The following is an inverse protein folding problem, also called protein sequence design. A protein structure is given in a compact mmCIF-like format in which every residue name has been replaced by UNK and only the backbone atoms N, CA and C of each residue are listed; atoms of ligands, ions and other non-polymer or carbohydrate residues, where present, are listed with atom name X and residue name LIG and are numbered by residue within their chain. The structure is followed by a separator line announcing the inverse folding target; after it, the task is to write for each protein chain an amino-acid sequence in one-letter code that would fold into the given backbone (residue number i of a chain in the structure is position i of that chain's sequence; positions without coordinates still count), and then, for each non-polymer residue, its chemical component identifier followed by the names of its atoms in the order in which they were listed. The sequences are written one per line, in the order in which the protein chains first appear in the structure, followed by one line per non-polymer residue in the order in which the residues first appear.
data_IF_918384705968
#
_entry.id   IF_918384705968
#
_cell.length_a   1.000
_cell.length_b   1.000
_cell.length_c   1.000
_cell.angle_alpha   90.00
_cell.angle_beta   90.00
_cell.angle_gamma   90.00
#
_symmetry.space_group_name_H-M   'P 1'
#
loop_
_entity.id
_entity.type
_entity.pdbx_description
1 polymer ?
#
# COMPACT_ATOMS: atom_id res chain seq x y z
N UNK A 1 26.28 2.96 4.89
CA UNK A 1 25.88 2.17 4.13
C UNK A 1 26.70 1.64 2.84
N UNK A 2 26.57 0.68 3.24
CA UNK A 2 27.90 -0.77 2.32
C UNK A 2 27.13 -1.17 1.20
N UNK A 3 26.31 -0.47 0.32
CA UNK A 3 25.41 -1.30 -0.54
C UNK A 3 26.38 -0.79 -1.76
N UNK A 4 26.45 -1.34 -2.76
CA UNK A 4 26.99 -1.19 -3.80
C UNK A 4 25.84 -1.07 -4.90
N UNK A 5 24.12 -0.91 -4.42
CA UNK A 5 23.25 -0.32 -5.56
C UNK A 5 23.34 1.18 -5.53
N UNK A 6 23.05 1.88 -6.51
CA UNK A 6 23.36 3.10 -6.86
C UNK A 6 21.78 3.47 -6.04
N UNK A 7 21.12 4.72 -5.48
CA UNK A 7 20.21 5.31 -5.11
C UNK A 7 19.26 4.96 -6.06
N UNK A 8 19.54 5.89 -7.27
CA UNK A 8 18.62 5.80 -8.89
C UNK A 8 17.78 3.98 -8.74
N UNK A 9 18.75 3.33 -8.50
CA UNK A 9 18.05 1.83 -8.36
C UNK A 9 17.27 1.41 -7.60
N UNK A 10 17.33 2.26 -6.64
CA UNK A 10 16.18 1.68 -5.34
C UNK A 10 15.00 2.60 -5.29
N UNK A 11 13.66 1.70 -5.31
CA UNK A 11 12.39 2.49 -5.20
C UNK A 11 12.00 3.03 -3.60
N UNK A 12 12.18 4.26 -3.29
CA UNK A 12 12.34 4.10 -1.77
C UNK A 12 10.94 4.72 -1.21
N UNK A 13 10.14 4.33 -0.44
CA UNK A 13 8.83 5.01 -0.06
C UNK A 13 8.64 5.14 1.71
N UNK A 14 8.51 5.85 2.30
CA UNK A 14 8.02 6.49 3.44
C UNK A 14 6.58 7.22 3.50
N UNK A 15 6.24 6.97 5.09
CA UNK A 15 5.16 7.70 5.56
C UNK A 15 5.08 8.83 6.19
N UNK A 16 4.12 9.76 6.58
CA UNK A 16 3.72 10.74 7.19
C UNK A 16 2.82 9.41 7.75
N UNK A 17 3.47 9.98 9.53
CA UNK A 17 2.84 9.13 10.60
C UNK A 17 1.65 9.89 10.97
N UNK A 18 0.58 9.28 12.07
CA UNK A 18 -0.67 9.78 12.51
C UNK A 18 -0.98 11.16 13.37
N UNK A 19 0.32 11.46 13.56
CA UNK A 19 0.53 12.76 14.30
C UNK A 19 1.15 14.01 13.49
N UNK A 20 1.50 13.87 12.17
CA UNK A 20 1.55 14.67 11.27
C UNK A 20 0.60 15.20 10.44
N UNK A 21 -0.38 15.30 10.43
CA UNK A 21 -1.48 15.53 9.39
C UNK A 21 -1.52 16.88 9.43
N UNK A 22 -1.29 17.86 9.88
CA UNK A 22 -1.06 19.78 10.03
C UNK A 22 -0.15 19.91 8.91
N UNK A 23 -0.22 20.75 8.25
CA UNK A 23 0.47 21.22 6.96
C UNK A 23 2.40 21.42 7.86
N UNK A 24 2.28 22.21 8.62
CA UNK A 24 3.44 22.51 9.12
C UNK A 24 4.25 21.40 9.86
N UNK A 25 3.82 20.52 10.07
CA UNK A 25 4.19 19.12 10.93
C UNK A 25 4.37 18.42 9.94
N UNK A 26 3.50 18.41 8.79
CA UNK A 26 3.63 17.61 7.71
C UNK A 26 4.89 17.71 6.93
N UNK A 27 4.94 19.23 6.41
CA UNK A 27 6.23 19.85 5.78
C UNK A 27 7.68 19.39 6.89
N UNK A 28 7.97 19.24 8.15
CA UNK A 28 8.99 18.98 8.11
C UNK A 28 9.20 17.93 9.07
N UNK A 29 8.10 16.93 8.91
CA UNK A 29 7.95 15.78 8.83
C UNK A 29 9.19 15.12 7.36
N UNK A 30 8.75 15.87 6.07
CA UNK A 30 9.16 15.16 4.96
C UNK A 30 10.67 15.72 5.09
N UNK A 31 11.41 16.75 5.58
CA UNK A 31 12.87 17.36 5.75
C UNK A 31 13.03 16.21 6.79
N UNK A 32 12.54 16.18 7.62
CA UNK A 32 13.47 15.12 8.57
C UNK A 32 13.53 13.50 8.26
N UNK A 33 12.62 13.13 7.49
CA UNK A 33 12.52 11.94 6.79
C UNK A 33 13.77 12.13 5.52
N UNK A 34 13.88 12.80 4.95
CA UNK A 34 14.84 12.83 3.79
C UNK A 34 16.34 12.81 4.56
N UNK A 35 16.34 13.59 5.78
CA UNK A 35 17.95 13.82 6.39
C UNK A 35 18.36 12.62 7.34
N UNK A 36 16.94 11.98 7.73
CA UNK A 36 17.48 10.23 8.55
C UNK A 36 17.48 9.58 7.63
N UNK A 37 17.32 9.77 6.34
CA UNK A 37 17.38 8.34 5.06
C UNK A 37 18.56 9.11 4.89
N UNK A 38 19.02 9.87 4.88
CA UNK A 38 20.50 10.33 4.02
C UNK A 38 20.67 10.31 2.66
N UNK A 39 19.52 10.46 2.13
CA UNK A 39 19.01 10.92 0.46
C UNK A 39 18.27 12.50 0.22
N UNK A 40 18.41 12.86 -1.18
CA UNK A 40 18.11 13.70 -1.41
C UNK A 40 16.46 14.02 -1.80
N UNK A 41 16.23 12.62 -2.12
CA UNK A 41 14.66 12.66 -2.97
C UNK A 41 13.95 10.85 -2.43
N UNK A 42 12.27 11.13 -2.00
CA UNK A 42 11.91 9.70 -1.86
C UNK A 42 11.09 9.54 -2.90
N UNK A 43 10.93 8.22 -3.75
CA UNK A 43 10.55 7.59 -4.74
C UNK A 43 8.58 8.08 -4.74
N UNK A 44 7.94 7.77 -3.48
CA UNK A 44 7.24 7.67 -2.89
C UNK A 44 6.82 8.00 -1.71
N UNK A 45 6.47 8.76 -0.84
CA UNK A 45 5.55 9.18 -0.16
C UNK A 45 4.20 9.28 0.39
N UNK A 46 3.81 8.45 1.21
CA UNK A 46 2.38 8.31 1.70
C UNK A 46 1.60 8.91 3.01
N UNK A 47 0.41 9.36 3.06
CA UNK A 47 -0.26 9.62 4.10
C UNK A 47 -0.54 8.25 4.89
N UNK A 48 -0.06 7.74 5.95
CA UNK A 48 -0.54 6.34 6.60
C UNK A 48 -1.69 6.03 7.15
N UNK A 49 -2.27 6.53 7.69
CA UNK A 49 -3.81 6.45 7.83
C UNK A 49 -4.79 7.71 7.83
N UNK A 50 -6.55 7.78 7.24
CA UNK A 50 -6.84 8.79 6.69
C UNK A 50 -7.32 9.33 7.93
N UNK A 51 -7.12 8.87 9.19
CA UNK A 51 -8.18 9.20 10.05
C UNK A 51 -7.83 8.73 11.43
N UNK A 52 -6.80 9.45 12.30
CA UNK A 52 -6.26 9.03 13.26
C UNK A 52 -6.87 9.39 14.36
N UNK A 53 -7.06 8.74 15.91
CA UNK A 53 -7.89 8.83 16.82
C UNK A 53 -7.68 10.37 17.68
N UNK A 54 -7.10 10.83 17.56
CA UNK A 54 -7.20 12.39 17.75
C UNK A 54 -7.67 13.64 16.72
N UNK A 55 -8.12 13.19 16.00
CA UNK A 55 -8.41 13.92 14.57
C UNK A 55 -10.19 13.45 14.22
N UNK A 56 -10.82 12.29 15.06
CA UNK A 56 -12.23 12.13 14.63
C UNK A 56 -12.84 13.22 14.75
N UNK A 57 -12.81 13.65 16.21
CA UNK A 57 -14.10 14.50 16.69
C UNK A 57 -14.04 15.57 15.40
N UNK A 58 -15.24 15.88 15.11
CA UNK A 58 -15.99 16.90 14.22
C UNK A 58 -15.50 17.15 13.12
N UNK A 59 -15.21 15.42 12.56
CA UNK A 59 -14.07 15.29 11.45
C UNK A 59 -12.75 15.85 10.79
N UNK A 60 -12.46 16.09 12.05
CA UNK A 60 -10.98 17.14 11.87
C UNK A 60 -10.28 16.10 10.98
N UNK A 61 -10.04 14.82 10.71
CA UNK A 61 -9.25 14.55 10.24
C UNK A 61 -9.11 14.90 8.39
N UNK A 62 -10.25 15.33 8.11
CA UNK A 62 -10.65 16.21 6.15
C UNK A 62 -9.90 17.36 6.44
N UNK A 63 -9.71 17.83 7.30
CA UNK A 63 -8.64 19.47 7.59
C UNK A 63 -7.36 18.87 7.76
N UNK A 64 -6.92 17.91 8.51
CA UNK A 64 -5.80 16.85 8.85
C UNK A 64 -5.34 16.56 7.44
N UNK A 65 -5.33 15.49 7.05
CA UNK A 65 -5.31 14.84 5.79
C UNK A 65 -5.32 16.16 3.98
N UNK A 66 -6.10 17.16 4.16
CA UNK A 66 -5.71 18.62 3.41
C UNK A 66 -4.74 19.13 3.63
N UNK A 67 -4.58 19.63 5.08
CA UNK A 67 -3.28 20.22 5.14
C UNK A 67 -1.67 19.35 4.65
N UNK A 68 -2.39 18.51 5.37
CA UNK A 68 -0.79 17.54 5.04
C UNK A 68 -0.93 17.19 3.37
N UNK A 69 -1.65 16.91 2.61
CA UNK A 69 -1.70 16.75 1.23
C UNK A 69 -0.94 17.92 0.53
N UNK A 70 -1.28 19.07 1.16
CA UNK A 70 -0.76 20.15 0.64
C UNK A 70 0.73 19.88 1.11
N UNK A 71 1.68 19.82 1.83
CA UNK A 71 2.28 19.59 1.82
C UNK A 71 3.70 18.56 1.30
N UNK A 72 2.82 17.80 1.05
CA UNK A 72 3.32 17.08 -0.06
C UNK A 72 3.27 17.00 -1.44
N UNK A 73 1.96 18.03 -2.02
CA UNK A 73 2.13 18.74 -3.17
C UNK A 73 2.88 19.47 -3.50
N UNK A 74 3.42 20.28 -2.31
CA UNK A 74 4.32 21.45 -2.29
C UNK A 74 6.07 20.68 -2.81
N UNK A 75 6.21 19.48 -2.11
CA UNK A 75 7.53 18.40 -1.79
C UNK A 75 7.90 18.13 -3.34
N UNK A 76 6.49 17.38 -3.82
CA UNK A 76 6.60 17.01 -5.33
C UNK A 76 6.75 17.95 -6.28
N UNK A 77 6.45 19.05 -6.01
CA UNK A 77 6.69 20.22 -6.78
C UNK A 77 8.08 20.39 -6.76
N UNK A 78 8.54 21.04 -5.48
CA UNK A 78 10.04 20.76 -5.10
C UNK A 78 11.03 19.66 -5.29
N UNK A 79 10.81 18.33 -6.45
CA UNK A 79 11.18 17.50 -6.79
C UNK A 79 11.67 16.88 -5.37
N UNK A 80 11.97 16.78 -4.25
CA UNK A 80 11.76 16.18 -2.88
C UNK A 80 11.10 14.68 -3.06
N UNK A 81 10.33 14.53 -3.72
CA UNK A 81 9.30 13.42 -4.04
C UNK A 81 8.94 13.04 -5.06
N UNK A 82 8.92 11.93 -5.75
CA UNK A 82 8.53 11.83 -6.93
C UNK A 82 7.33 11.22 -7.22
N UNK A 83 6.20 10.74 -6.00
CA UNK A 83 5.47 10.43 -6.46
C UNK A 83 4.74 10.45 -4.43
N UNK A 84 3.18 10.98 -4.80
CA UNK A 84 2.65 11.28 -3.81
C UNK A 84 1.03 10.15 -3.61
N UNK A 85 1.02 9.72 -2.95
CA UNK A 85 -0.09 8.91 -2.21
C UNK A 85 -0.63 8.73 -0.81
N UNK A 86 -1.34 7.82 -0.56
CA UNK A 86 -2.33 7.53 0.39
C UNK A 86 -2.07 5.70 1.16
N UNK A 87 -2.34 5.79 2.15
CA UNK A 87 -2.00 4.27 2.99
C UNK A 87 -3.57 4.31 3.25
N UNK A 88 -4.78 2.93 3.51
CA UNK A 88 -5.58 2.49 4.12
C UNK A 88 -7.40 3.68 4.43
N UNK A 89 -7.07 4.41 2.83
CA UNK A 89 -8.26 5.20 2.62
C UNK A 89 -8.82 4.31 2.08
N UNK A 90 -10.21 4.51 2.82
CA UNK A 90 -11.39 4.21 2.06
C UNK A 90 -12.32 4.94 1.03
N UNK A 91 -13.14 4.86 0.54
CA UNK A 91 -13.77 5.75 -0.73
C UNK A 91 -13.96 7.10 -0.32
N UNK A 92 -14.93 7.26 0.94
CA UNK A 92 -14.89 8.64 1.57
C UNK A 92 -14.01 9.39 1.30
N UNK A 93 -12.43 8.76 2.56
CA UNK A 93 -11.50 9.67 2.33
C UNK A 93 -10.97 10.40 1.42
N UNK A 94 -10.84 9.44 0.32
CA UNK A 94 -9.92 9.80 -0.73
C UNK A 94 -10.95 10.80 -1.31
N UNK A 95 -12.37 10.95 -1.59
CA UNK A 95 -13.12 11.81 -1.98
C UNK A 95 -13.22 13.06 -1.37
N UNK A 96 -13.07 13.03 0.23
CA UNK A 96 -12.80 14.00 1.28
C UNK A 96 -11.91 14.78 0.58
N UNK A 97 -10.56 14.04 0.38
CA UNK A 97 -8.78 14.74 0.06
C UNK A 97 -9.23 15.07 -1.20
N UNK A 98 -9.74 14.40 -2.70
CA UNK A 98 -10.06 15.07 -3.49
C UNK A 98 -11.15 16.04 -3.79
N UNK A 99 -11.41 16.81 -2.40
CA UNK A 99 -12.07 18.38 -2.66
C UNK A 99 -11.01 19.42 -2.56
N UNK A 100 -10.15 18.97 -2.02
CA UNK A 100 -8.92 19.91 -1.97
C UNK A 100 -8.16 19.45 -2.56
N UNK A 101 -7.29 18.77 -2.92
CA UNK A 101 -6.11 18.15 -3.54
C UNK A 101 -5.94 18.63 -4.99
N UNK A 102 -5.20 19.01 -5.20
CA UNK A 102 -4.41 20.15 -6.72
C UNK A 102 -4.18 18.67 -7.46
N UNK A 103 -3.51 17.84 -6.84
CA UNK A 103 -3.26 16.51 -7.63
C UNK A 103 -3.68 15.08 -6.95
N UNK A 104 -4.36 14.28 -7.90
CA UNK A 104 -4.88 12.96 -7.46
C UNK A 104 -3.63 12.02 -6.56
N UNK A 105 -3.93 11.49 -5.61
CA UNK A 105 -2.71 9.95 -4.76
C UNK A 105 -2.52 9.88 -6.55
N UNK A 106 -1.47 9.37 -6.25
CA UNK A 106 -0.69 8.34 -7.38
C UNK A 106 -1.02 7.07 -6.89
N UNK A 107 -1.37 6.49 -5.48
CA UNK A 107 -1.31 5.40 -5.30
C UNK A 107 -1.93 5.35 -3.69
N UNK A 108 -2.95 4.12 -3.55
CA UNK A 108 -3.38 3.95 -2.64
C UNK A 108 -2.78 2.53 -1.89
N UNK A 109 -2.25 2.42 -0.95
CA UNK A 109 -1.45 1.32 -0.05
C UNK A 109 -2.29 0.79 0.85
N UNK A 110 -3.16 -0.06 0.20
CA UNK A 110 -4.30 -0.94 1.27
C UNK A 110 -3.79 -2.34 1.49
N UNK A 111 -4.39 -3.12 2.67
CA UNK A 111 -4.41 -4.92 2.43
C UNK A 111 -5.10 -5.31 1.51
N UNK A 112 -4.54 -6.17 0.85
CA UNK A 112 -5.00 -6.73 -0.21
C UNK A 112 -4.25 -8.31 -0.37
N UNK A 113 -5.29 -9.35 -0.43
CA UNK A 113 -4.93 -10.49 -0.35
C UNK A 113 -5.78 -11.50 -0.66
N UNK A 114 -5.87 -12.95 -1.54
CA UNK A 114 -6.49 -13.39 -1.85
C UNK A 114 -7.41 -13.78 -0.80
N UNK A 115 -8.89 -13.26 -1.25
CA UNK A 115 -10.02 -13.61 0.35
C UNK A 115 -10.09 -12.28 0.77
N UNK A 116 -9.55 -11.25 0.39
CA UNK A 116 -9.37 -10.04 0.94
C UNK A 116 -8.80 -8.92 -0.38
N UNK A 117 -9.70 -8.89 -1.25
CA UNK A 117 -10.06 -7.78 -2.83
C UNK A 117 -10.34 -6.58 -2.64
N UNK A 118 -11.23 -6.30 -1.42
CA UNK A 118 -11.60 -4.93 -1.38
C UNK A 118 -12.67 -4.27 -2.90
N UNK A 119 -13.30 -5.09 -3.37
CA UNK A 119 -13.86 -4.64 -4.76
C UNK A 119 -14.21 -3.81 -5.20
N UNK A 120 -15.15 -3.21 -4.37
CA UNK A 120 -15.76 -1.38 -4.73
C UNK A 120 -14.50 -0.25 -4.37
N UNK A 121 -13.67 -0.56 -3.46
CA UNK A 121 -12.50 0.09 -3.19
C UNK A 121 -11.59 0.05 -4.44
N UNK A 122 -11.27 -1.04 -4.91
CA UNK A 122 -10.40 -1.11 -5.92
C UNK A 122 -10.78 -0.61 -7.34
N UNK A 123 -12.55 -0.79 -7.48
CA UNK A 123 -12.95 -0.50 -8.63
C UNK A 123 -13.18 1.58 -8.68
N UNK A 124 -13.03 1.52 -7.17
CA UNK A 124 -13.18 3.38 -7.54
C UNK A 124 -11.70 4.09 -7.67
N UNK A 125 -10.29 3.14 -7.03
CA UNK A 125 -9.57 3.74 -7.42
C UNK A 125 -8.85 3.75 -8.86
N UNK A 126 -9.27 2.47 -9.34
CA UNK A 126 -9.03 1.94 -10.54
C UNK A 126 -9.55 2.89 -11.82
N UNK A 127 -10.64 3.14 -11.58
CA UNK A 127 -11.75 3.98 -12.25
C UNK A 127 -11.07 5.70 -12.15
N UNK A 128 -9.76 6.16 -11.17
CA UNK A 128 -9.25 7.46 -11.28
C UNK A 128 -7.74 7.30 -11.48
N UNK A 129 -7.17 6.42 -12.00
CA UNK A 129 -6.10 5.86 -11.98
C UNK A 129 -5.21 5.77 -10.93
N UNK A 130 -5.67 5.44 -9.64
CA UNK A 130 -4.72 5.57 -8.56
C UNK A 130 -4.44 3.84 -8.36
N UNK A 131 -3.04 4.04 -8.30
CA UNK A 131 -2.52 2.69 -8.15
C UNK A 131 -2.77 1.86 -6.86
N UNK A 132 -2.75 0.73 -7.06
CA UNK A 132 -3.32 -0.41 -5.61
C UNK A 132 -1.63 -0.98 -5.31
N UNK A 133 -1.30 -0.51 -4.35
CA UNK A 133 0.31 -1.47 -3.21
C UNK A 133 -0.95 -2.37 -2.26
N UNK A 134 -0.25 -3.62 -2.61
CA UNK A 134 -1.36 -4.52 -2.01
C UNK A 134 -0.11 -4.91 -0.59
N UNK A 135 -0.08 -3.89 0.27
CA UNK A 135 0.57 -4.78 1.95
C UNK A 135 -0.25 -5.88 2.26
N UNK A 136 0.92 -6.30 3.40
CA UNK A 136 0.35 -7.59 3.86
C UNK A 136 0.00 -8.69 2.76
N UNK A 137 0.26 -9.13 1.22
CA UNK A 137 -0.72 -9.85 0.25
C UNK A 137 -0.64 -10.97 0.71
N UNK A 138 -0.26 -11.79 2.13
CA UNK A 138 0.17 -13.34 2.26
C UNK A 138 -0.88 -13.41 3.80
N UNK A 139 -1.93 -12.30 4.09
CA UNK A 139 -3.15 -12.44 4.63
C UNK A 139 -2.09 -12.24 6.08
N UNK A 140 -1.22 -11.55 6.39
CA UNK A 140 -0.12 -11.79 7.61
C UNK A 140 -0.21 -13.09 8.06
N UNK A 141 0.14 -13.90 6.98
CA UNK A 141 0.09 -15.27 7.61
C UNK A 141 -0.93 -16.29 7.42
N UNK A 142 -1.94 -15.75 7.67
CA UNK A 142 -3.18 -16.42 7.98
C UNK A 142 -3.89 -17.12 6.43
N UNK A 143 -2.81 -17.00 5.05
CA UNK A 143 -3.06 -17.68 3.90
C UNK A 143 -2.65 -18.99 4.05
N UNK A 144 -1.53 -19.44 5.04
CA UNK A 144 -0.97 -20.58 5.28
C UNK A 144 -1.72 -21.42 5.72
N UNK A 145 -1.75 -22.93 5.15
CA UNK A 145 -2.67 -23.67 5.71
C UNK A 145 -3.98 -23.82 5.67
N UNK A 146 -4.62 -22.77 4.42
CA UNK A 146 -6.11 -23.19 3.40
C UNK A 146 -5.85 -23.93 2.64
N UNK A 147 -6.92 -24.94 2.63
CA UNK A 147 -6.84 -26.17 1.86
C UNK A 147 -6.87 -25.44 0.06
N UNK A 148 -7.81 -24.61 -0.18
CA UNK A 148 -7.99 -23.72 -1.36
C UNK A 148 -6.28 -23.40 -2.37
N UNK A 149 -6.24 -23.16 -1.09
CA UNK A 149 -4.82 -22.41 -1.50
C UNK A 149 -3.50 -23.33 -1.89
N UNK A 150 -3.59 -24.47 -0.83
CA UNK A 150 -2.80 -25.36 -1.03
C UNK A 150 -3.04 -25.50 -2.26
N UNK A 151 -4.28 -25.99 -2.50
CA UNK A 151 -4.31 -27.00 -3.84
C UNK A 151 -3.94 -26.14 -5.04
N UNK A 152 -4.41 -25.04 -5.39
CA UNK A 152 -3.67 -23.41 -6.43
C UNK A 152 -2.64 -24.00 -6.48
N UNK A 153 -1.48 -24.07 -5.11
CA UNK A 153 -0.33 -23.86 -5.14
C UNK A 153 0.44 -25.40 -5.74
N UNK A 154 -0.41 -26.44 -5.56
CA UNK A 154 0.17 -27.82 -6.06
C UNK A 154 -0.33 -27.68 -7.91
N UNK A 155 -0.90 -27.52 -8.10
CA UNK A 155 -1.41 -27.74 -9.78
C UNK A 155 -0.64 -27.09 -9.99
N UNK A 156 -0.09 -25.55 -9.93
CA UNK A 156 1.04 -24.83 -10.35
C UNK A 156 2.31 -25.04 -10.31
N UNK A 157 2.81 -26.15 -9.58
CA UNK A 157 4.03 -26.35 -8.77
C UNK A 157 4.75 -24.68 -8.05
N UNK A 158 4.19 -24.32 -7.36
CA UNK A 158 4.55 -23.36 -6.89
C UNK A 158 4.34 -23.17 -5.21
N UNK A 159 4.70 -22.11 -4.58
CA UNK A 159 4.63 -22.43 -2.64
C UNK A 159 3.52 -21.29 -3.11
N UNK A 160 2.63 -21.78 -1.76
CA UNK A 160 1.36 -20.96 -1.44
C UNK A 160 2.04 -19.09 -1.60
N UNK A 161 3.32 -18.87 -1.21
CA UNK A 161 3.19 -17.30 -1.23
C UNK A 161 3.30 -16.98 -2.81
N UNK A 162 4.56 -17.67 -3.70
CA UNK A 162 4.11 -17.42 -4.79
C UNK A 162 2.38 -17.36 -5.92
N UNK A 163 2.17 -18.24 -5.41
CA UNK A 163 0.75 -18.00 -5.79
C UNK A 163 -0.23 -17.00 -5.63
N UNK A 164 -0.12 -16.19 -4.31
CA UNK A 164 -0.77 -15.31 -3.65
C UNK A 164 -0.36 -13.85 -4.27
N UNK A 165 0.82 -13.68 -4.32
CA UNK A 165 1.72 -12.54 -4.96
C UNK A 165 1.43 -12.57 -6.59
N UNK A 166 1.22 -13.80 -7.39
CA UNK A 166 0.54 -13.96 -8.44
C UNK A 166 -0.75 -13.66 -9.10
N UNK A 167 -1.65 -13.70 -7.80
CA UNK A 167 -2.78 -13.54 -8.09
C UNK A 167 -2.70 -11.91 -7.77
N UNK A 168 -2.28 -11.45 -7.10
CA UNK A 168 -1.98 -9.72 -6.61
C UNK A 168 -1.77 -9.00 -7.61
N UNK A 169 -0.90 -9.39 -8.63
CA UNK A 169 0.06 -8.99 -9.95
C UNK A 169 -1.08 -8.71 -10.90
N UNK A 170 -1.91 -10.30 -11.23
CA UNK A 170 -2.92 -10.61 -11.99
C UNK A 170 -4.31 -9.78 -11.75
N UNK A 171 -4.62 -9.29 -10.60
CA UNK A 171 -5.37 -8.18 -10.11
C UNK A 171 -5.13 -6.90 -10.42
N UNK A 172 -3.52 -6.54 -10.82
CA UNK A 172 -3.21 -5.20 -11.15
C UNK A 172 -2.62 -4.29 -9.92
N UNK A 173 -2.49 -5.32 -9.15
CA UNK A 173 -1.63 -5.05 -7.97
C UNK A 173 -0.25 -4.63 -7.54
N UNK A 174 0.21 -4.03 -7.27
CA UNK A 174 1.62 -4.33 -6.62
C UNK A 174 1.74 -4.57 -5.33
N UNK A 175 2.44 -6.08 -5.15
CA UNK A 175 2.28 -6.69 -3.52
C UNK A 175 3.58 -6.37 -3.26
N UNK A 176 3.71 -5.94 -1.70
CA UNK A 176 4.67 -5.62 -0.89
C UNK A 176 5.23 -6.87 -0.32
N UNK A 177 5.36 -8.09 0.13
CA UNK A 177 5.44 -9.03 0.48
C UNK A 177 7.03 -8.78 1.57
N UNK A 178 7.19 -9.32 2.81
CA UNK A 178 8.33 -8.96 3.96
C UNK A 178 8.29 -10.02 3.61
N UNK A 179 10.07 -10.05 4.05
CA UNK A 179 10.58 -10.95 3.94
C UNK A 179 12.06 -11.03 4.99
N UNK A 180 12.40 -11.64 6.13
CA UNK A 180 14.03 -11.11 6.71
C UNK A 180 14.78 -12.63 5.90
N UNK A 181 14.14 -13.76 5.46
CA UNK A 181 15.01 -14.85 5.04
C UNK A 181 15.14 -14.56 4.09
N UNK A 182 16.13 -15.00 3.28
CA UNK A 182 16.71 -14.35 1.94
C UNK A 182 16.49 -15.71 0.95
N UNK A 183 15.96 -16.76 1.27
CA UNK A 183 15.69 -17.74 0.28
C UNK A 183 14.35 -17.63 0.13
N UNK A 184 13.34 -16.90 1.07
CA UNK A 184 11.93 -16.24 1.00
C UNK A 184 12.26 -15.19 -0.13
N UNK A 185 12.92 -14.17 0.14
CA UNK A 185 13.08 -13.03 -0.85
C UNK A 185 13.14 -13.12 -2.06
N UNK A 186 14.10 -14.33 -2.53
CA UNK A 186 14.31 -14.55 -3.95
C UNK A 186 12.96 -15.59 -3.96
N UNK A 187 12.50 -16.37 -3.78
CA UNK A 187 11.18 -17.23 -4.40
C UNK A 187 9.81 -15.92 -4.49
N UNK A 188 10.11 -14.71 -3.41
CA UNK A 188 8.82 -13.99 -3.64
C UNK A 188 8.82 -12.90 -4.96
N UNK A 189 10.03 -13.28 -5.71
CA UNK A 189 10.55 -12.55 -7.02
C UNK A 189 10.31 -13.58 -7.86
N UNK A 190 10.55 -14.79 -7.69
CA UNK A 190 10.29 -15.84 -8.46
C UNK A 190 8.11 -15.73 -9.10
N UNK A 191 7.91 -15.12 -9.79
CA UNK A 191 6.20 -15.22 -10.14
C UNK A 191 6.00 -14.73 -10.84
N UNK A 192 7.11 -14.35 -11.96
CA UNK A 192 6.96 -13.19 -13.16
C UNK A 192 6.74 -14.70 -14.58
N UNK A 193 7.13 -16.33 -14.16
CA UNK A 193 7.27 -17.38 -14.82
C UNK A 193 6.19 -17.95 -15.18
N UNK A 194 4.96 -17.92 -14.82
CA UNK A 194 3.75 -18.18 -14.85
C UNK A 194 2.37 -17.59 -14.76
N UNK A 195 1.58 -18.28 -15.20
CA UNK A 195 -0.06 -17.51 -14.96
C UNK A 195 -0.96 -18.23 -14.25
N UNK A 196 -1.52 -17.92 -13.39
CA UNK A 196 -2.79 -18.50 -13.11
C UNK A 196 -4.18 -18.59 -14.25
N UNK A 197 -4.65 -19.79 -14.14
CA UNK A 197 -5.90 -20.25 -14.64
C UNK A 197 -6.81 -19.14 -13.98
N UNK A 198 -8.33 -18.24 -15.03
CA UNK A 198 -9.57 -18.30 -14.28
C UNK A 198 -10.23 -18.49 -13.53
N UNK A 199 -9.67 -20.23 -13.55
CA UNK A 199 -10.51 -20.86 -12.40
C UNK A 199 -9.99 -21.05 -11.36
N UNK A 200 -8.55 -20.89 -11.39
CA UNK A 200 -7.53 -20.42 -10.02
C UNK A 200 -7.53 -19.55 -9.38
N UNK A 201 -8.02 -18.10 -10.20
CA UNK A 201 -8.18 -16.89 -9.82
C UNK A 201 -9.11 -16.82 -9.33
N UNK A 202 -10.60 -17.63 -9.48
CA UNK A 202 -11.82 -17.46 -9.22
C UNK A 202 -12.10 -18.33 -7.49
N UNK A 203 -10.94 -19.18 -7.81
CA UNK A 203 -10.97 -20.18 -6.35
C UNK A 203 -10.74 -19.22 -5.15
N UNK A 204 -9.44 -18.06 -5.35
CA UNK A 204 -8.72 -17.98 -4.33
C UNK A 204 -9.19 -15.97 -4.56
N UNK A 205 -10.21 -15.81 -4.93
CA UNK A 205 -11.15 -14.45 -4.68
C UNK A 205 -12.45 -15.39 -3.97
N UNK A 206 -12.66 -16.36 -3.11
CA UNK A 206 -13.45 -17.02 -2.32
C UNK A 206 -13.13 -17.42 -1.35
N UNK A 207 -11.51 -17.28 -1.13
CA UNK A 207 -11.28 -17.91 0.29
C UNK A 207 -12.02 -16.93 0.95
N UNK A 208 -11.78 -18.26 2.43
CA UNK A 208 -12.66 -17.44 3.62
C UNK A 208 -11.28 -17.33 4.70
N UNK A 209 -11.45 -16.67 5.90
CA UNK A 209 -10.88 -17.03 6.91
C UNK A 209 -9.57 -16.00 6.47
N UNK A 210 -9.09 -15.54 5.82
CA UNK A 210 -8.08 -14.23 5.80
C UNK A 210 -8.38 -13.00 6.53
N UNK A 211 -7.20 -12.34 7.02
CA UNK A 211 -7.00 -11.33 7.58
C UNK A 211 -7.41 -9.92 6.58
N UNK A 212 -8.44 -9.31 7.32
CA UNK A 212 -9.14 -8.56 6.52
C UNK A 212 -8.27 -7.12 7.28
N UNK A 213 -8.33 -5.86 6.60
CA UNK A 213 -7.79 -4.53 6.55
C UNK A 213 -8.45 -4.22 7.92
N UNK A 214 -7.97 -2.97 8.98
CA UNK A 214 -8.58 -2.66 10.13
C UNK A 214 -9.44 -1.41 10.03
N UNK A 215 -10.48 -1.59 10.34
CA UNK A 215 -11.45 -0.14 9.80
C UNK A 215 -10.45 1.31 10.29
N UNK A 216 -9.90 2.24 9.39
CA UNK A 216 -9.35 3.19 9.57
C UNK A 216 -9.95 4.00 10.44
N UNK A 217 -11.14 3.81 10.43
CA UNK A 217 -12.29 5.23 11.01
C UNK A 217 -12.38 4.55 12.41
N UNK A 218 -11.87 3.74 13.17
CA UNK A 218 -12.14 2.95 14.52
C UNK A 218 -10.97 2.30 14.97
N UNK A 219 -10.05 2.69 14.51
CA UNK A 219 -8.86 2.01 14.89
C UNK A 219 -7.91 3.01 16.40
N UNK A 220 -7.04 1.89 16.92
CA UNK A 220 -7.10 2.79 18.11
C UNK A 220 -5.49 3.50 17.95
N UNK A 221 -5.40 3.84 16.85
CA UNK A 221 -3.67 5.39 17.20
C UNK A 221 -4.08 6.48 16.11
#
# INVERSE_FOLDING_TARGET
ADSTVAREDIFLTTKLWNDKHVYELAKTSIDESLERLGVDYLDLLLIHWPNPKALRENDAWKAGNAGAWKAMEEAYKEGKVRAIGVSNFMQHHLEALMETAEIVPHVNQILLAPGCDQEDLVAYCQERDILLEAYSPLGTGSIFGNEDVEAVAERNCKSVAQVALRWSLQKGFLPLPKSVTPKNIEANLDIFDFDLSEEDMAVLDKIQGIKTQDNPDTVNF
#
